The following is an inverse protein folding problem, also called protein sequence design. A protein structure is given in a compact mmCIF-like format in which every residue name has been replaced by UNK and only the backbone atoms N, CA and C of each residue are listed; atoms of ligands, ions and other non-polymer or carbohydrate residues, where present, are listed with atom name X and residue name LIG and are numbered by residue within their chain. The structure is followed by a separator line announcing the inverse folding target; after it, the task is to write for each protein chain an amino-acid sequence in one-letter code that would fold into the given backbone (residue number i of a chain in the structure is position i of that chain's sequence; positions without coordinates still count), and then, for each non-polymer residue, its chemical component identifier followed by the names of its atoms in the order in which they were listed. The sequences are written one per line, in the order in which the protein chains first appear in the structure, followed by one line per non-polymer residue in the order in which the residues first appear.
data_IF_765527849386
#
_entry.id   IF_765527849386
#
_cell.length_a   1.000
_cell.length_b   1.000
_cell.length_c   1.000
_cell.angle_alpha   90.00
_cell.angle_beta   90.00
_cell.angle_gamma   90.00
#
_symmetry.space_group_name_H-M   'P 1'
#
loop_
_entity.id
_entity.type
_entity.pdbx_description
1 polymer ?
#
# COMPACT_ATOMS: atom_id res chain seq x y z
N UNK A 1 -53.26 -39.28 -12.43
CA UNK A 1 -52.07 -38.40 -13.79
C UNK A 1 -50.81 -38.37 -12.70
N UNK A 2 -49.64 -39.25 -13.33
CA UNK A 2 -48.40 -38.97 -13.20
C UNK A 2 -47.84 -37.92 -12.11
N UNK A 3 -46.52 -38.40 -11.50
CA UNK A 3 -45.32 -38.03 -11.56
C UNK A 3 -44.66 -36.77 -10.79
N UNK A 4 -43.11 -36.77 -10.22
CA UNK A 4 -42.25 -37.82 -9.57
C UNK A 4 -41.99 -36.53 -8.90
N UNK A 5 -41.29 -36.96 -7.17
CA UNK A 5 -39.89 -36.71 -6.45
C UNK A 5 -38.82 -37.61 -6.25
N UNK A 6 -37.70 -36.86 -7.04
CA UNK A 6 -36.33 -37.21 -6.74
C UNK A 6 -35.53 -36.42 -6.28
N UNK A 7 -34.59 -36.15 -5.32
CA UNK A 7 -33.48 -37.19 -4.99
C UNK A 7 -32.59 -36.70 -3.66
N UNK A 8 -32.55 -37.77 -2.46
CA UNK A 8 -31.30 -37.19 -1.89
C UNK A 8 -30.99 -38.86 -1.28
N UNK A 9 -29.59 -39.21 -1.72
CA UNK A 9 -29.01 -40.31 -1.49
C UNK A 9 -28.50 -40.38 0.08
N UNK A 10 -28.15 -41.89 0.42
CA UNK A 10 -27.41 -42.08 1.54
C UNK A 10 -26.85 -43.67 1.23
N UNK A 11 -25.53 -43.76 0.99
CA UNK A 11 -24.49 -44.73 1.39
C UNK A 11 -24.98 -46.22 1.67
N UNK A 12 -24.38 -47.39 1.09
CA UNK A 12 -23.24 -47.99 0.61
C UNK A 12 -23.42 -49.36 0.73
N UNK A 13 -22.92 -50.24 -0.56
CA UNK A 13 -23.22 -51.30 -0.81
C UNK A 13 -22.15 -52.67 0.23
N UNK A 14 -22.68 -53.28 1.21
CA UNK A 14 -22.23 -54.76 1.39
C UNK A 14 -21.38 -55.27 0.33
N UNK A 15 -20.40 -55.75 -0.24
CA UNK A 15 -19.49 -56.92 -0.55
C UNK A 15 -18.81 -57.28 -0.45
N UNK A 16 -18.34 -59.01 0.49
CA UNK A 16 -17.46 -59.79 0.95
C UNK A 16 -17.47 -61.22 0.44
N UNK A 17 -16.69 -61.13 -1.07
CA UNK A 17 -16.21 -62.57 -1.57
C UNK A 17 -16.11 -63.58 -1.25
N UNK A 18 -16.53 -65.02 -0.90
CA UNK A 18 -16.23 -65.57 -0.14
C UNK A 18 -15.33 -66.86 -0.63
N UNK A 19 -14.63 -67.66 0.35
CA UNK A 19 -13.61 -68.93 0.46
C UNK A 19 -12.31 -68.70 -0.84
N UNK A 20 -12.08 -69.35 0.16
CA UNK A 20 -10.62 -70.08 -0.02
C UNK A 20 -9.78 -70.51 0.94
N UNK A 21 -10.12 -71.44 1.93
CA UNK A 21 -9.18 -71.70 2.85
C UNK A 21 -8.10 -72.46 2.96
N UNK A 22 -7.27 -71.73 3.56
CA UNK A 22 -5.91 -72.09 4.01
C UNK A 22 -5.50 -72.21 5.49
N UNK A 23 -5.34 -73.65 5.90
CA UNK A 23 -5.01 -73.59 7.52
C UNK A 23 -3.86 -73.25 7.67
N UNK A 24 -4.02 -72.41 8.65
CA UNK A 24 -3.04 -71.57 9.44
C UNK A 24 -2.41 -72.27 10.76
N UNK A 25 -1.53 -72.97 10.79
CA UNK A 25 -0.53 -73.38 11.74
C UNK A 25 0.01 -72.47 12.31
N UNK A 26 -0.17 -71.80 13.73
CA UNK A 26 0.48 -70.88 14.59
C UNK A 26 1.79 -71.25 14.84
N UNK A 27 3.13 -70.99 14.63
CA UNK A 27 4.30 -70.38 14.84
C UNK A 27 4.68 -69.80 15.77
N UNK A 28 5.08 -69.22 17.20
CA UNK A 28 5.23 -68.84 18.16
C UNK A 28 6.13 -67.85 17.15
N UNK A 29 5.70 -66.59 17.69
CA UNK A 29 6.86 -65.76 17.22
C UNK A 29 7.72 -65.27 18.43
N UNK A 30 9.15 -65.59 18.09
CA UNK A 30 10.44 -65.36 18.86
C UNK A 30 10.30 -63.53 19.15
N UNK A 31 10.84 -62.99 19.83
CA UNK A 31 10.73 -61.45 20.86
C UNK A 31 11.74 -60.38 19.78
N UNK A 32 11.37 -59.92 18.99
CA UNK A 32 11.49 -58.78 18.08
C UNK A 32 12.91 -58.01 18.59
N UNK A 33 14.00 -57.75 18.05
CA UNK A 33 15.20 -56.98 18.03
C UNK A 33 14.26 -55.58 17.80
N UNK A 34 14.63 -54.84 19.42
CA UNK A 34 14.40 -53.37 18.88
C UNK A 34 14.53 -52.77 18.01
N UNK A 35 14.37 -51.96 17.53
CA UNK A 35 15.37 -50.87 16.49
C UNK A 35 15.68 -49.81 17.25
N UNK A 36 16.67 -49.18 17.12
CA UNK A 36 17.41 -47.85 18.09
C UNK A 36 16.45 -46.52 17.79
N UNK A 37 16.62 -45.61 18.91
CA UNK A 37 15.61 -44.70 18.52
C UNK A 37 15.48 -43.75 17.51
N UNK A 38 15.17 -42.77 16.83
CA UNK A 38 14.82 -41.90 15.55
C UNK A 38 15.82 -40.76 16.24
N UNK A 39 16.31 -39.80 15.55
CA UNK A 39 17.45 -39.03 15.68
C UNK A 39 16.49 -37.93 16.06
N UNK A 40 16.82 -37.05 16.91
CA UNK A 40 15.46 -36.23 17.73
C UNK A 40 15.13 -35.06 16.17
N UNK A 41 13.85 -34.65 16.31
CA UNK A 41 13.77 -33.58 15.24
C UNK A 41 14.98 -32.39 15.58
N UNK A 42 14.88 -31.31 13.87
CA UNK A 42 15.95 -30.64 13.87
C UNK A 42 14.35 -29.34 14.83
N UNK A 43 14.95 -28.93 15.92
CA UNK A 43 14.43 -27.69 16.20
C UNK A 43 13.34 -26.65 15.20
N UNK A 44 12.42 -26.26 15.71
CA UNK A 44 11.56 -25.71 15.30
C UNK A 44 11.69 -24.46 14.49
N UNK A 45 11.23 -23.97 13.48
CA UNK A 45 11.91 -22.38 13.28
C UNK A 45 11.35 -21.37 14.19
N UNK A 46 12.09 -20.88 14.58
CA UNK A 46 11.72 -19.39 15.79
C UNK A 46 10.87 -18.71 15.04
N UNK A 47 9.69 -18.64 15.64
CA UNK A 47 9.03 -17.46 15.24
C UNK A 47 9.94 -15.77 14.47
N UNK A 48 9.51 -15.31 13.88
CA UNK A 48 10.27 -14.86 13.38
C UNK A 48 9.98 -13.01 14.12
N UNK A 49 11.33 -12.62 14.97
CA UNK A 49 11.44 -11.55 15.71
C UNK A 49 10.94 -10.39 15.26
N UNK A 50 9.90 -9.93 15.68
CA UNK A 50 8.95 -8.57 14.88
C UNK A 50 9.43 -7.77 15.10
N UNK A 51 10.27 -7.92 13.50
CA UNK A 51 10.80 -6.72 12.34
C UNK A 51 9.79 -5.30 12.58
N UNK A 52 10.18 -4.21 13.19
CA UNK A 52 9.37 -3.10 13.08
C UNK A 52 8.46 -2.84 11.83
N UNK A 53 7.33 -2.07 11.42
CA UNK A 53 7.52 -2.28 10.58
C UNK A 53 8.11 -1.06 9.66
N UNK A 54 8.36 -0.56 8.21
CA UNK A 54 8.75 0.61 7.86
C UNK A 54 7.78 1.94 8.03
N UNK A 55 8.73 2.81 8.94
CA UNK A 55 8.11 4.23 9.20
C UNK A 55 7.13 4.69 8.65
N UNK A 56 6.08 4.41 8.95
CA UNK A 56 4.93 5.78 8.14
C UNK A 56 5.75 7.00 8.14
N UNK A 57 5.88 7.14 6.82
CA UNK A 57 6.72 8.61 6.52
C UNK A 57 5.74 9.74 6.99
N UNK A 58 6.35 11.01 7.93
CA UNK A 58 5.25 11.62 8.23
C UNK A 58 4.90 12.04 7.29
N UNK A 59 3.34 12.65 7.36
CA UNK A 59 3.13 13.63 6.37
C UNK A 59 3.59 15.17 6.18
N UNK A 60 3.78 15.38 4.77
CA UNK A 60 4.51 16.48 4.52
C UNK A 60 6.32 16.27 4.17
N UNK A 61 6.32 15.20 4.41
CA UNK A 61 7.78 14.17 4.11
C UNK A 61 7.78 14.35 2.93
N UNK A 62 8.82 13.75 1.61
CA UNK A 62 9.17 13.33 0.36
C UNK A 62 8.48 11.90 0.07
N UNK A 63 7.77 12.27 -1.19
CA UNK A 63 7.82 11.05 -2.14
C UNK A 63 8.78 10.24 -2.24
N UNK A 64 8.61 9.04 -2.27
CA UNK A 64 9.72 8.17 -2.61
C UNK A 64 10.09 8.79 -3.80
N UNK A 65 11.78 8.59 -4.21
CA UNK A 65 12.70 9.29 -5.01
C UNK A 65 12.98 10.15 -4.78
N UNK A 66 12.41 11.05 -4.17
CA UNK A 66 12.77 12.46 -3.28
C UNK A 66 13.55 12.65 -2.15
N UNK A 67 13.77 13.44 -1.97
CA UNK A 67 14.33 13.64 -0.73
C UNK A 67 15.00 15.07 -0.57
N UNK A 68 14.81 16.41 0.64
CA UNK A 68 14.89 17.24 0.97
C UNK A 68 16.21 17.64 0.37
N UNK A 69 15.85 18.79 -0.51
CA UNK A 69 17.51 19.41 -0.88
C UNK A 69 17.99 19.78 -0.32
N UNK A 70 17.86 20.36 1.24
CA UNK A 70 19.00 20.76 2.07
C UNK A 70 19.87 22.04 1.58
N UNK A 71 19.57 22.82 1.06
CA UNK A 71 20.56 23.52 0.28
C UNK A 71 20.83 24.63 1.88
N UNK A 72 19.30 24.72 2.45
CA UNK A 72 20.41 25.39 4.01
C UNK A 72 19.81 24.48 5.16
N UNK A 73 19.65 24.52 6.32
CA UNK A 73 19.22 23.60 7.42
C UNK A 73 17.90 23.90 7.39
N UNK A 74 17.36 24.87 6.47
CA UNK A 74 15.37 25.19 6.61
C UNK A 74 15.01 24.66 5.67
N UNK A 75 15.84 24.75 4.24
CA UNK A 75 15.32 24.16 3.19
C UNK A 75 15.09 22.65 2.36
N UNK A 76 13.40 22.55 3.20
CA UNK A 76 12.83 21.37 2.89
C UNK A 76 11.87 21.09 1.67
N UNK A 77 12.15 21.51 0.51
CA UNK A 77 11.96 21.11 -0.90
C UNK A 77 12.64 20.37 -1.00
N UNK A 78 11.65 18.65 -1.73
CA UNK A 78 11.93 17.92 -2.25
C UNK A 78 12.19 17.91 -3.79
N UNK A 79 13.84 17.31 -3.59
CA UNK A 79 14.18 17.21 -5.24
C UNK A 79 14.80 15.50 -5.36
N UNK A 80 15.51 15.07 -6.57
CA UNK A 80 15.85 13.65 -6.46
C UNK A 80 17.08 13.49 -5.73
N UNK A 81 17.57 12.52 -5.34
CA UNK A 81 18.99 12.55 -4.56
C UNK A 81 20.02 13.48 -5.50
N UNK A 82 20.20 12.97 -6.88
CA UNK A 82 21.36 13.54 -7.65
C UNK A 82 21.08 15.75 -7.38
N UNK A 83 19.95 16.16 -7.10
CA UNK A 83 20.00 17.50 -7.48
C UNK A 83 20.06 17.88 -6.19
N UNK A 84 19.83 17.23 -4.67
CA UNK A 84 20.12 16.79 -3.50
C UNK A 84 21.93 17.32 -3.43
N UNK A 85 22.70 16.09 -3.96
CA UNK A 85 23.77 16.01 -3.63
C UNK A 85 24.96 17.14 -4.83
N UNK A 86 24.06 17.67 -5.74
CA UNK A 86 24.49 18.70 -6.57
C UNK A 86 24.39 20.26 -5.39
N UNK A 87 23.33 20.33 -4.92
CA UNK A 87 23.45 21.74 -3.29
C UNK A 87 24.04 21.28 -2.22
N UNK A 88 24.48 19.83 -2.35
CA UNK A 88 25.76 19.74 -1.24
C UNK A 88 26.91 20.05 -1.76
N UNK A 89 27.56 19.82 -2.96
CA UNK A 89 28.35 20.19 -3.63
C UNK A 89 28.83 21.44 -3.81
N UNK A 90 27.41 21.93 -4.42
CA UNK A 90 27.50 23.97 -4.67
C UNK A 90 27.83 24.60 -3.33
N UNK A 91 27.16 24.12 -2.08
CA UNK A 91 27.44 24.51 -1.01
C UNK A 91 28.92 24.42 -0.71
N UNK A 92 29.54 23.53 -0.69
CA UNK A 92 31.30 23.04 -0.30
C UNK A 92 32.00 23.85 -1.38
N UNK A 93 31.09 24.36 -2.41
CA UNK A 93 32.57 25.18 -3.59
C UNK A 93 32.36 26.81 -3.39
N UNK A 94 30.68 27.38 -2.18
CA UNK A 94 30.07 28.44 -2.20
C UNK A 94 31.60 29.15 -2.17
N UNK A 95 32.65 29.19 -1.50
CA UNK A 95 33.88 30.17 -1.26
C UNK A 95 34.46 30.34 -2.66
N UNK A 96 35.02 29.75 -2.98
CA UNK A 96 36.01 29.46 -4.42
C UNK A 96 35.28 30.22 -5.56
N UNK A 97 33.69 30.76 -6.04
CA UNK A 97 33.24 30.95 -6.45
C UNK A 97 32.44 32.58 -6.06
N UNK A 98 32.48 33.01 -4.67
CA UNK A 98 32.50 34.29 -4.39
C UNK A 98 33.82 35.88 -5.17
N UNK A 99 33.46 36.29 -4.84
CA UNK A 99 34.18 37.70 -5.47
C UNK A 99 34.34 38.66 -4.32
N UNK A 100 35.34 39.51 -3.30
CA UNK A 100 35.14 40.85 -3.09
C UNK A 100 35.00 41.98 -3.80
N UNK A 101 33.53 41.95 -4.13
CA UNK A 101 32.91 42.89 -5.05
C UNK A 101 32.06 43.82 -4.37
N UNK A 102 31.36 44.85 -5.30
CA UNK A 102 30.44 46.00 -4.51
C UNK A 102 29.28 45.44 -4.07
N UNK A 103 28.33 44.37 -4.42
CA UNK A 103 27.47 43.78 -3.67
C UNK A 103 27.79 43.20 -2.20
N UNK A 104 28.55 43.15 -1.48
CA UNK A 104 29.22 42.78 -0.43
C UNK A 104 29.97 41.01 -0.56
N UNK A 105 29.95 40.79 0.57
CA UNK A 105 30.92 39.22 0.64
C UNK A 105 30.38 37.95 0.19
N UNK A 106 29.08 38.02 -0.67
CA UNK A 106 28.25 37.20 -1.19
C UNK A 106 28.23 37.60 -2.76
N UNK A 107 29.02 38.76 -3.47
CA UNK A 107 28.95 38.54 -4.60
C UNK A 107 29.85 37.56 -5.33
N UNK A 108 29.50 37.23 -6.64
CA UNK A 108 29.28 36.12 -7.04
C UNK A 108 30.72 36.16 -8.47
N UNK A 109 31.46 35.98 -8.58
CA UNK A 109 32.42 35.61 -9.73
C UNK A 109 31.55 35.97 -11.08
N UNK A 110 32.41 36.42 -12.07
CA UNK A 110 31.58 36.77 -13.31
C UNK A 110 31.42 35.04 -14.20
N UNK A 111 30.90 34.67 -14.45
CA UNK A 111 30.08 33.81 -14.75
C UNK A 111 29.18 33.07 -13.49
N UNK A 112 29.22 33.34 -12.52
CA UNK A 112 27.92 32.63 -11.74
C UNK A 112 26.55 33.80 -10.80
N UNK A 113 25.89 33.06 -10.80
CA UNK A 113 24.64 33.82 -10.31
C UNK A 113 24.66 33.21 -8.89
N UNK A 114 23.55 34.11 -7.96
CA UNK A 114 22.81 33.22 -6.60
C UNK A 114 22.13 32.03 -7.29
N UNK A 115 21.91 31.25 -6.61
CA UNK A 115 21.56 29.92 -7.05
C UNK A 115 20.06 29.92 -6.49
N UNK A 116 19.75 30.91 -5.70
CA UNK A 116 18.42 31.24 -5.39
C UNK A 116 17.30 30.11 -4.44
N UNK A 117 17.50 29.10 -4.08
CA UNK A 117 17.08 27.75 -3.60
C UNK A 117 16.09 28.19 -2.80
N UNK A 118 15.91 28.62 -1.90
CA UNK A 118 15.23 29.47 -0.64
C UNK A 118 15.59 30.72 -0.73
N UNK A 119 14.71 31.75 0.02
CA UNK A 119 14.73 33.13 0.76
C UNK A 119 16.01 33.05 1.44
N UNK A 120 17.70 33.99 0.74
CA UNK A 120 18.40 34.49 1.40
C UNK A 120 19.62 33.35 0.87
N UNK A 121 19.65 32.84 0.01
CA UNK A 121 20.43 31.64 -0.89
C UNK A 121 21.02 31.95 -1.66
N UNK A 122 22.12 32.98 -1.72
CA UNK A 122 23.56 33.70 -2.01
C UNK A 122 24.65 32.16 -2.46
N UNK A 123 24.39 31.13 -2.47
CA UNK A 123 25.95 30.28 -3.41
C UNK A 123 25.93 30.62 -4.57
N UNK A 124 26.69 30.72 -5.17
CA UNK A 124 27.13 31.54 -6.22
C UNK A 124 27.67 29.65 -7.30
N UNK A 125 26.13 29.47 -8.02
CA UNK A 125 26.50 28.39 -9.01
C UNK A 125 26.27 29.12 -10.56
N UNK A 126 26.24 28.08 -11.65
CA UNK A 126 26.06 28.20 -12.58
C UNK A 126 24.85 29.26 -13.06
N UNK A 127 24.32 29.25 -14.40
CA UNK A 127 22.64 29.99 -14.75
C UNK A 127 21.83 28.67 -14.97
N UNK A 128 22.65 28.04 -15.13
CA UNK A 128 21.78 26.73 -15.33
C UNK A 128 21.69 25.67 -13.64
N UNK A 129 22.16 26.18 -13.05
CA UNK A 129 21.46 25.37 -11.57
C UNK A 129 20.94 25.95 -10.84
N UNK A 130 20.83 27.69 -11.66
CA UNK A 130 19.53 28.17 -11.03
C UNK A 130 18.39 28.28 -11.45
N UNK A 131 18.63 27.87 -12.45
CA UNK A 131 17.45 27.42 -13.20
C UNK A 131 16.39 26.16 -12.93
N UNK A 132 17.56 25.38 -12.82
CA UNK A 132 17.15 23.81 -11.80
C UNK A 132 16.32 24.66 -10.75
N UNK A 133 17.14 24.96 -9.75
CA UNK A 133 16.83 25.12 -8.28
C UNK A 133 15.70 25.95 -8.70
N UNK A 134 14.91 26.96 -9.37
CA UNK A 134 13.64 27.28 -9.70
C UNK A 134 12.66 26.28 -10.12
N UNK A 135 12.97 25.27 -10.98
CA UNK A 135 12.21 24.12 -11.20
C UNK A 135 11.75 23.59 -10.10
N UNK A 136 13.06 23.03 -9.30
CA UNK A 136 12.33 22.34 -8.30
C UNK A 136 11.97 23.32 -7.46
N UNK A 137 12.07 24.57 -6.78
CA UNK A 137 10.98 25.17 -6.38
C UNK A 137 9.57 24.73 -6.75
N UNK A 138 9.08 25.10 -8.11
CA UNK A 138 7.67 25.38 -8.76
C UNK A 138 7.32 23.45 -8.31
N UNK A 139 8.24 22.77 -8.66
CA UNK A 139 8.18 21.52 -8.33
C UNK A 139 7.66 20.72 -7.27
N UNK A 140 8.43 21.74 -5.78
CA UNK A 140 8.31 21.25 -4.77
C UNK A 140 6.57 20.22 -3.77
N UNK A 141 5.57 21.27 -4.33
CA UNK A 141 4.06 20.89 -3.95
C UNK A 141 4.00 19.39 -4.23
N UNK A 142 4.08 19.21 -5.74
CA UNK A 142 3.94 17.78 -6.06
C UNK A 142 4.73 16.82 -5.80
N UNK A 143 6.03 16.96 -5.23
CA UNK A 143 7.21 16.23 -4.96
C UNK A 143 6.91 15.94 -3.26
N UNK A 144 6.05 16.31 -2.75
CA UNK A 144 5.63 15.81 -0.93
C UNK A 144 4.75 14.89 -0.96
N UNK A 145 4.39 14.13 0.05
CA UNK A 145 3.25 13.74 0.67
C UNK A 145 2.23 14.86 1.37
N UNK A 146 0.57 14.11 0.79
CA UNK A 146 -0.42 14.45 0.93
C UNK A 146 -0.31 14.74 2.57
N UNK A 147 -0.31 16.38 3.30
CA UNK A 147 -0.65 16.21 4.53
C UNK A 147 -1.89 15.14 5.15
N UNK A 148 -2.77 14.76 4.52
CA UNK A 148 -3.81 13.94 5.01
C UNK A 148 -4.14 12.52 4.87
N UNK A 149 -2.73 11.85 4.14
CA UNK A 149 -3.22 10.51 3.44
C UNK A 149 -3.52 10.65 2.66
N UNK A 150 -4.05 9.42 2.15
CA UNK A 150 -4.77 9.32 0.58
C UNK A 150 -6.42 9.97 0.42
N UNK A 151 -6.86 9.94 1.61
CA UNK A 151 -8.30 10.87 1.25
C UNK A 151 -7.94 11.90 1.41
N UNK A 152 -6.83 12.65 1.17
CA UNK A 152 -6.53 14.14 1.10
C UNK A 152 -7.57 14.89 -0.05
N UNK A 153 -8.11 15.83 0.35
CA UNK A 153 -8.87 16.71 -1.06
C UNK A 153 -7.95 17.43 -1.78
N UNK A 154 -8.41 17.43 -2.89
CA UNK A 154 -8.21 18.42 -4.12
C UNK A 154 -8.16 19.81 -3.61
N UNK A 155 -7.29 20.40 -3.97
CA UNK A 155 -7.34 22.01 -3.16
C UNK A 155 -8.87 22.71 -4.24
N UNK A 156 -9.91 23.54 -2.89
CA UNK A 156 -10.73 23.57 -3.07
C UNK A 156 -12.02 22.97 -2.55
N UNK A 157 -11.80 21.08 -2.39
CA UNK A 157 -12.30 20.14 -1.54
C UNK A 157 -12.31 20.47 -0.32
N UNK A 158 -12.81 19.79 0.88
CA UNK A 158 -13.01 19.33 1.89
C UNK A 158 -13.57 18.10 1.84
N UNK A 159 -13.08 17.50 3.37
CA UNK A 159 -13.89 16.13 3.63
C UNK A 159 -15.73 16.78 4.12
N UNK A 160 -16.77 15.96 3.85
CA UNK A 160 -17.80 16.33 4.31
C UNK A 160 -18.13 16.13 5.56
N UNK A 161 -17.35 15.12 5.90
CA UNK A 161 -17.63 14.90 7.58
C UNK A 161 -19.29 14.56 8.38
N UNK A 162 -20.06 13.90 7.42
CA UNK A 162 -21.58 13.28 7.32
C UNK A 162 -21.57 13.08 8.85
N UNK A 163 -20.60 11.80 9.05
CA UNK A 163 -20.23 10.88 10.08
C UNK A 163 -19.18 10.93 10.54
N UNK A 164 -18.61 10.31 11.55
CA UNK A 164 -16.93 9.89 12.35
C UNK A 164 -16.40 9.33 11.01
N UNK A 165 -15.32 9.61 10.17
CA UNK A 165 -14.37 8.50 8.97
C UNK A 165 -14.87 8.72 7.49
N UNK A 166 -16.31 10.24 7.41
CA UNK A 166 -16.89 10.47 6.42
C UNK A 166 -15.65 11.58 5.68
N UNK A 167 -14.63 11.23 4.79
CA UNK A 167 -13.33 11.73 3.57
C UNK A 167 -13.74 11.71 2.40
N UNK A 168 -15.54 11.80 2.74
CA UNK A 168 -15.46 11.75 0.94
C UNK A 168 -16.04 13.53 0.33
N UNK A 169 -15.20 14.02 -0.27
CA UNK A 169 -14.55 15.05 -0.89
C UNK A 169 -15.82 16.22 -1.57
N UNK A 170 -16.14 16.92 -1.14
CA UNK A 170 -17.12 17.95 -1.36
C UNK A 170 -16.84 20.01 -1.32
N UNK A 171 -17.29 20.61 -2.00
CA UNK A 171 -17.45 21.95 -1.41
C UNK A 171 -17.48 22.17 -0.10
N UNK A 172 -16.67 23.26 0.47
CA UNK A 172 -17.31 24.19 1.70
C UNK A 172 -18.62 23.82 1.99
N UNK A 173 -19.66 24.21 1.01
CA UNK A 173 -20.72 24.67 1.40
C UNK A 173 -21.78 23.22 1.58
N UNK A 174 -21.44 22.56 0.77
CA UNK A 174 -22.00 20.71 1.46
C UNK A 174 -21.56 20.31 2.76
N UNK A 175 -20.42 20.81 2.95
CA UNK A 175 -19.65 20.46 4.71
C UNK A 175 -20.42 20.94 5.44
N UNK A 176 -20.99 22.50 4.97
CA UNK A 176 -21.75 22.77 6.11
C UNK A 176 -23.34 22.64 6.10
N UNK A 177 -23.79 22.37 4.89
CA UNK A 177 -25.42 21.42 4.64
C UNK A 177 -24.77 20.15 5.64
N UNK A 178 -23.89 19.33 5.47
CA UNK A 178 -24.53 18.15 5.94
C UNK A 178 -24.28 18.10 7.26
N UNK A 179 -23.15 19.38 8.03
CA UNK A 179 -23.67 19.42 9.61
C UNK A 179 -24.70 20.03 9.99
N UNK A 180 -25.39 20.51 8.83
CA UNK A 180 -26.49 21.55 9.06
C UNK A 180 -27.98 20.31 9.82
N UNK A 181 -27.73 19.16 8.56
CA UNK A 181 -28.87 17.77 8.45
C UNK A 181 -28.28 17.36 9.83
N UNK A 182 -26.87 17.08 9.73
CA UNK A 182 -26.71 16.19 11.60
C UNK A 182 -27.49 16.97 12.62
N UNK A 183 -27.44 18.50 12.69
CA UNK A 183 -27.25 19.16 13.99
C UNK A 183 -29.30 18.68 13.79
N UNK A 184 -30.05 18.63 12.86
CA UNK A 184 -30.92 18.70 12.38
C UNK A 184 -31.88 17.26 12.40
N UNK A 185 -31.40 16.14 13.05
CA UNK A 185 -31.72 14.82 12.32
C UNK A 185 -32.18 14.72 13.50
N UNK A 186 -32.33 14.47 15.41
CA UNK A 186 -33.61 14.26 16.02
C UNK A 186 -34.95 14.75 15.43
N UNK A 187 -34.80 16.00 14.57
CA UNK A 187 -36.38 16.90 14.57
C UNK A 187 -36.63 15.98 13.44
N UNK A 188 -35.86 15.38 12.26
CA UNK A 188 -36.81 14.78 11.14
C UNK A 188 -37.11 13.33 10.89
N UNK A 189 -37.15 12.61 12.34
CA UNK A 189 -37.71 11.40 12.19
C UNK A 189 -38.34 11.03 13.40
N UNK A 190 -39.76 9.98 13.18
CA UNK A 190 -40.39 9.84 14.57
C UNK A 190 -40.11 8.21 14.41
N UNK A 191 -40.35 7.65 15.29
CA UNK A 191 -40.82 6.20 15.84
C UNK A 191 -41.37 5.79 14.59
N UNK A 192 -41.75 4.72 13.67
CA UNK A 192 -42.94 4.82 12.85
C UNK A 192 -43.32 3.14 12.05
N UNK A 193 -43.44 3.28 10.93
CA UNK A 193 -43.89 1.98 9.92
C UNK A 193 -42.49 1.33 9.53
N UNK A 194 -41.38 1.82 9.50
CA UNK A 194 -40.21 1.75 9.04
C UNK A 194 -39.13 1.32 10.38
N UNK A 195 -39.81 1.64 11.88
CA UNK A 195 -38.93 0.97 13.15
C UNK A 195 -38.61 2.66 13.51
N UNK A 196 -37.82 2.77 14.06
CA UNK A 196 -37.30 4.01 15.13
C UNK A 196 -36.34 5.07 13.93
N UNK A 197 -36.39 5.95 13.70
CA UNK A 197 -35.89 6.80 12.75
C UNK A 197 -36.45 6.42 11.64
N UNK A 198 -37.75 6.07 11.81
CA UNK A 198 -38.43 6.73 10.13
C UNK A 198 -38.67 8.30 10.15
N UNK A 199 -38.69 8.48 8.35
CA UNK A 199 -38.09 9.97 8.18
C UNK A 199 -39.57 10.55 8.20
N UNK A 200 -39.67 11.93 8.47
CA UNK A 200 -41.14 12.45 8.76
C UNK A 200 -41.72 13.01 7.09
N UNK A 201 -42.81 13.20 6.77
CA UNK A 201 -43.38 12.94 5.13
C UNK A 201 -42.76 14.18 4.83
N UNK A 202 -42.26 14.22 3.71
CA UNK A 202 -41.32 15.21 2.70
C UNK A 202 -39.47 14.98 3.05
N UNK A 203 -39.76 14.14 3.76
CA UNK A 203 -37.95 13.56 4.19
C UNK A 203 -38.02 12.10 3.72
N UNK A 204 -36.26 12.22 3.44
CA UNK A 204 -35.95 10.67 3.14
C UNK A 204 -34.50 10.41 3.79
N UNK A 205 -33.64 9.08 3.89
CA UNK A 205 -32.74 8.72 4.49
C UNK A 205 -31.84 9.51 3.76
N UNK A 206 -30.38 10.12 4.19
CA UNK A 206 -29.35 10.59 3.45
C UNK A 206 -28.61 9.99 2.61
N UNK A 207 -28.95 8.44 2.82
CA UNK A 207 -27.63 7.45 2.35
C UNK A 207 -26.18 8.22 1.97
N UNK A 208 -25.47 8.66 3.20
CA UNK A 208 -24.12 9.12 3.32
C UNK A 208 -23.57 7.73 3.12
N UNK A 209 -23.72 6.55 3.86
CA UNK A 209 -23.70 5.44 4.46
C UNK A 209 -24.71 4.05 4.43
N UNK A 210 -24.26 3.29 4.29
CA UNK A 210 -25.20 1.81 5.14
C UNK A 210 -25.39 2.16 6.10
N UNK A 211 -26.85 2.45 6.77
CA UNK A 211 -27.11 2.83 8.35
C UNK A 211 -26.75 3.89 8.36
N UNK A 212 -26.83 5.35 7.67
CA UNK A 212 -27.19 6.64 8.03
C UNK A 212 -28.49 6.99 8.14
N UNK A 213 -28.81 7.27 9.37
CA UNK A 213 -30.29 7.33 9.80
C UNK A 213 -30.63 8.88 9.84
N UNK A 214 -29.83 9.68 9.04
CA UNK A 214 -30.20 11.31 9.06
C UNK A 214 -31.22 11.60 8.01
N UNK A 215 -32.00 12.41 8.27
CA UNK A 215 -33.28 12.44 7.31
C UNK A 215 -32.53 14.15 6.51
N UNK A 216 -33.24 14.19 4.75
CA UNK A 216 -32.62 14.54 4.45
C UNK A 216 -34.32 15.10 3.47
N UNK A 217 -34.00 16.47 2.65
CA UNK A 217 -34.74 16.44 1.48
C UNK A 217 -34.64 15.60 0.25
N UNK A 218 -35.59 15.43 -0.48
CA UNK A 218 -35.37 13.80 -1.58
C UNK A 218 -33.78 14.63 -2.85
N UNK A 219 -33.68 16.39 -2.62
CA UNK A 219 -32.30 16.69 -3.43
C UNK A 219 -31.21 16.74 -2.66
N UNK A 220 -31.27 17.05 -1.72
CA UNK A 220 -30.13 16.21 -0.85
C UNK A 220 -29.61 15.39 -0.24
N UNK A 221 -30.36 13.89 -0.49
CA UNK A 221 -30.35 12.54 -0.81
C UNK A 221 -29.46 12.87 -2.24
N UNK A 222 -30.09 13.12 -3.47
CA UNK A 222 -29.05 13.04 -4.95
C UNK A 222 -27.91 13.36 -5.34
N UNK A 223 -27.90 14.80 -4.19
CA UNK A 223 -26.81 15.43 -3.85
C UNK A 223 -25.82 14.29 -3.30
N UNK A 224 -26.06 14.08 -2.16
CA UNK A 224 -25.26 13.15 -1.55
C UNK A 224 -24.78 11.73 -2.09
N UNK A 225 -25.79 11.16 -2.79
CA UNK A 225 -24.92 10.09 -3.74
C UNK A 225 -24.38 10.49 -4.79
N UNK A 226 -24.61 11.32 -5.71
CA UNK A 226 -23.76 12.33 -6.65
C UNK A 226 -22.25 12.02 -5.83
N UNK A 227 -22.62 13.14 -4.61
CA UNK A 227 -20.74 13.00 -4.09
C UNK A 227 -20.44 11.97 -3.51
N UNK A 228 -21.07 10.84 -3.41
CA UNK A 228 -20.57 9.68 -3.20
C UNK A 228 -19.60 9.06 -4.31
N UNK A 229 -20.29 9.11 -5.69
CA UNK A 229 -20.12 8.77 -6.84
C UNK A 229 -18.51 9.66 -6.98
N UNK A 230 -18.63 10.53 -6.79
CA UNK A 230 -17.69 11.70 -7.52
C UNK A 230 -16.66 11.55 -6.56
N UNK A 231 -16.93 10.80 -5.10
CA UNK A 231 -15.70 11.02 -4.43
C UNK A 231 -14.31 11.24 -4.55
N UNK A 232 -13.50 9.98 -5.82
CA UNK A 232 -12.51 8.96 -6.06
C UNK A 232 -12.05 10.84 -6.95
N UNK A 233 -12.61 10.71 -7.99
CA UNK A 233 -12.28 11.64 -8.54
C UNK A 233 -12.17 13.61 -7.98
N UNK A 234 -12.49 13.26 -6.64
CA UNK A 234 -12.02 14.55 -6.17
C UNK A 234 -10.85 14.33 -4.53
N UNK A 235 -10.68 13.11 -4.80
CA UNK A 235 -8.97 12.85 -4.07
C UNK A 235 -7.94 13.61 -4.72
N UNK A 236 -6.88 14.23 -3.94
CA UNK A 236 -5.65 14.16 -4.62
C UNK A 236 -5.05 13.15 -4.87
N UNK A 237 -4.08 13.40 -5.93
CA UNK A 237 -3.55 12.33 -6.47
C UNK A 237 -2.49 11.32 -5.00
N UNK A 238 -2.64 10.38 -5.02
CA UNK A 238 -2.11 9.61 -3.87
C UNK A 238 -0.80 9.60 -4.26
N UNK A 239 0.00 9.87 -3.26
CA UNK A 239 1.36 10.47 -2.88
C UNK A 239 2.32 9.22 -3.73
N UNK A 240 2.53 8.08 -3.66
CA UNK A 240 2.84 6.85 -4.18
C UNK A 240 2.05 6.43 -5.83
N UNK A 241 1.91 6.93 -6.46
CA UNK A 241 0.59 7.04 -7.40
C UNK A 241 -0.04 6.23 -7.05
N UNK A 242 -1.18 5.15 -8.86
CA UNK A 242 -1.85 4.43 -8.58
C UNK A 242 -2.07 3.38 -7.72
N UNK A 243 -0.82 3.29 -7.37
CA UNK A 243 -0.66 1.75 -6.95
C UNK A 243 -0.05 2.14 -5.33
N UNK A 244 -0.59 2.85 -4.75
CA UNK A 244 -0.52 3.84 -3.37
C UNK A 244 -1.08 2.44 -2.25
N UNK A 245 -0.12 1.52 -1.44
CA UNK A 245 -1.19 1.05 -0.55
C UNK A 245 -1.85 1.89 0.07
N UNK A 246 -2.98 0.19 0.68
CA UNK A 246 -3.79 0.53 1.72
C UNK A 246 -3.20 0.67 3.25
N UNK A 247 -3.41 1.54 4.18
CA UNK A 247 -2.76 1.65 5.70
C UNK A 247 -2.47 -0.15 6.25
N UNK A 248 -1.25 -0.39 6.40
CA UNK A 248 -0.71 -1.86 7.04
C UNK A 248 -0.28 -2.44 5.85
N UNK A 249 -0.69 -2.05 4.93
CA UNK A 249 0.14 -2.84 3.30
C UNK A 249 1.38 -1.69 2.91
N UNK A 250 2.38 -2.52 2.34
CA UNK A 250 3.70 -1.80 1.49
C UNK A 250 4.04 -2.51 0.03
N UNK A 251 4.91 -2.29 -0.49
CA UNK A 251 4.82 -2.52 -2.02
C UNK A 251 6.33 -3.76 -1.75
N UNK A 252 5.82 -5.31 -2.51
CA UNK A 252 6.46 -6.41 -2.14
C UNK A 252 8.10 -6.18 -2.58
N UNK A 253 8.17 -5.30 -3.50
CA UNK A 253 9.82 -5.04 -3.93
C UNK A 253 10.65 -6.27 -4.42
N UNK A 254 9.70 -7.18 -5.13
CA UNK A 254 10.52 -8.21 -5.50
C UNK A 254 11.08 -7.92 -6.32
N UNK A 255 10.83 -6.62 -7.27
CA UNK A 255 12.10 -6.35 -8.56
C UNK A 255 11.35 -4.95 -8.37
N UNK A 256 12.97 -4.13 -8.91
CA UNK A 256 12.70 -2.69 -9.23
C UNK A 256 11.29 -2.30 -10.20
N UNK A 257 10.52 -2.01 -9.69
CA UNK A 257 9.02 -1.59 -10.37
C UNK A 257 7.84 -2.48 -9.76
N UNK A 258 8.47 -3.35 -8.94
CA UNK A 258 6.90 -3.96 -7.77
C UNK A 258 5.78 -3.58 -6.88
N UNK A 259 5.00 -2.98 -7.69
CA UNK A 259 4.35 -2.28 -6.66
C UNK A 259 3.12 -3.55 -5.81
N UNK A 260 3.33 -4.02 -6.10
CA UNK A 260 2.16 -5.15 -5.56
C UNK A 260 2.30 -5.20 -4.15
N UNK A 261 0.94 -4.56 -3.75
CA UNK A 261 0.67 -4.60 -1.82
C UNK A 261 0.52 -5.83 -1.38
N UNK A 262 1.66 -6.12 -0.17
CA UNK A 262 1.44 -7.33 0.61
C UNK A 262 1.55 -6.53 1.72
N UNK A 263 1.63 -7.30 3.11
CA UNK A 263 2.44 -7.10 4.46
C UNK A 263 3.34 -6.60 4.47
N UNK A 264 3.91 -6.28 5.69
CA UNK A 264 5.61 -6.27 5.89
C UNK A 264 6.12 -7.36 5.66
N UNK A 265 5.35 -8.18 6.42
CA UNK A 265 6.17 -9.92 6.73
C UNK A 265 6.51 -10.28 5.07
N UNK A 266 5.57 -9.93 4.21
CA UNK A 266 5.98 -11.09 3.03
C UNK A 266 7.04 -9.60 2.19
N UNK A 267 6.85 -8.38 2.59
CA UNK A 267 7.98 -8.12 1.75
C UNK A 267 9.15 -8.45 2.19
N UNK A 268 9.08 -8.54 3.61
CA UNK A 268 10.61 -9.32 4.23
C UNK A 268 11.05 -10.26 3.46
N UNK A 269 10.35 -11.51 4.09
CA UNK A 269 10.16 -13.01 2.86
C UNK A 269 10.75 -12.55 0.94
N UNK A 270 10.05 -11.24 0.60
CA UNK A 270 10.38 -11.41 -0.87
C UNK A 270 11.91 -11.10 -1.21
N UNK A 271 12.52 -10.37 0.05
CA UNK A 271 13.87 -10.01 0.26
C UNK A 271 14.33 -10.97 0.58
N UNK A 272 14.19 -11.69 1.39
CA UNK A 272 15.20 -12.96 1.70
C UNK A 272 15.38 -13.98 0.59
N UNK A 273 13.64 -14.30 0.24
CA UNK A 273 14.00 -14.86 -1.36
C UNK A 273 14.84 -14.37 -2.55
N UNK A 274 15.02 -13.09 -2.77
CA UNK A 274 15.80 -12.63 -3.53
C UNK A 274 17.33 -12.78 -2.81
N UNK A 275 17.76 -12.46 -2.04
CA UNK A 275 18.98 -12.79 -1.45
C UNK A 275 19.37 -14.49 -1.35
N UNK A 276 18.25 -15.32 -1.35
CA UNK A 276 18.94 -16.56 -1.08
C UNK A 276 19.02 -17.47 -2.38
N UNK A 277 18.55 -16.65 -3.50
CA UNK A 277 17.61 -17.08 -4.70
C UNK A 277 19.27 -17.62 -5.76
N UNK A 278 20.45 -17.51 -5.16
CA UNK A 278 21.36 -17.82 -6.17
C UNK A 278 22.31 -19.23 -5.50
N UNK A 279 21.91 -19.61 -4.18
CA UNK A 279 21.83 -20.70 -3.39
C UNK A 279 20.76 -21.66 -3.83
N UNK A 280 19.63 -21.56 -3.97
CA UNK A 280 18.44 -22.79 -4.57
C UNK A 280 18.57 -22.93 -6.08
N UNK A 281 20.05 -22.18 -7.09
CA UNK A 281 19.61 -22.50 -8.18
C UNK A 281 20.71 -23.57 -8.35
N UNK A 282 20.71 -24.28 -9.54
CA UNK A 282 21.59 -25.95 -9.97
C UNK A 282 22.09 -24.81 -11.27
N UNK A 283 23.29 -24.61 -11.58
CA UNK A 283 23.99 -23.62 -12.22
C UNK A 283 24.57 -24.50 -13.32
N UNK A 284 24.17 -25.79 -13.15
CA UNK A 284 24.82 -26.73 -13.91
C UNK A 284 23.83 -27.86 -14.85
N UNK A 285 22.62 -27.11 -14.82
CA UNK A 285 21.53 -27.47 -15.79
C UNK A 285 20.74 -25.97 -16.37
N UNK A 286 21.59 -24.70 -16.12
CA UNK A 286 21.40 -23.25 -16.65
C UNK A 286 21.38 -22.23 -15.86
N UNK A 287 20.98 -21.10 -15.38
CA UNK A 287 21.22 -19.89 -14.47
C UNK A 287 19.85 -20.01 -13.57
N UNK A 288 18.59 -20.70 -14.43
CA UNK A 288 17.05 -20.18 -13.70
C UNK A 288 17.02 -21.89 -13.53
N UNK A 289 17.77 -22.66 -13.37
CA UNK A 289 17.18 -24.31 -12.51
C UNK A 289 17.25 -24.37 -11.45
N UNK A 290 15.67 -24.34 -10.71
CA UNK A 290 15.62 -24.33 -9.35
C UNK A 290 16.79 -26.34 -8.64
N UNK A 291 16.87 -25.97 -7.71
CA UNK A 291 17.02 -26.98 -7.12
C UNK A 291 16.05 -27.91 -6.63
N UNK A 292 16.19 -29.07 -6.21
CA UNK A 292 15.24 -30.24 -6.25
C UNK A 292 14.41 -29.90 -4.89
N UNK A 293 13.07 -29.28 -4.93
CA UNK A 293 12.20 -28.90 -3.38
C UNK A 293 11.65 -27.55 -3.46
N UNK A 294 12.56 -26.99 -4.95
CA UNK A 294 12.25 -25.07 -5.27
C UNK A 294 11.91 -25.56 -6.32
N UNK A 295 11.15 -24.43 -6.77
CA UNK A 295 10.19 -24.12 -7.96
C UNK A 295 10.24 -22.08 -8.24
N UNK A 296 9.85 -21.73 -9.57
CA UNK A 296 10.19 -20.28 -10.04
C UNK A 296 9.18 -19.85 -9.07
N UNK A 297 9.24 -18.40 -8.38
CA UNK A 297 8.36 -17.53 -7.75
C UNK A 297 7.04 -17.23 -8.10
N UNK A 298 7.26 -17.00 -9.89
CA UNK A 298 6.67 -16.32 -10.60
C UNK A 298 6.00 -15.31 -10.42
N UNK A 299 6.48 -14.26 -9.38
CA UNK A 299 6.17 -12.81 -9.37
C UNK A 299 5.51 -11.77 -10.43
N UNK A 300 6.10 -12.39 -10.93
CA UNK A 300 5.59 -11.47 -12.72
C UNK A 300 6.39 -11.89 -13.69
N UNK A 301 6.16 -11.58 -14.96
CA UNK A 301 6.58 -12.69 -16.24
C UNK A 301 8.46 -12.52 -16.20
N UNK A 302 8.99 -13.47 -16.44
CA UNK A 302 10.45 -13.71 -16.36
C UNK A 302 10.99 -13.39 -14.64
N UNK A 303 10.30 -13.66 -13.60
CA UNK A 303 11.36 -13.73 -12.14
C UNK A 303 10.81 -15.42 -11.92
N UNK A 304 12.06 -15.48 -11.98
CA UNK A 304 13.03 -17.19 -11.65
C UNK A 304 13.96 -17.41 -10.56
N UNK A 305 13.18 -16.40 -9.70
CA UNK A 305 13.43 -16.51 -8.06
C UNK A 305 13.21 -17.70 -7.31
N UNK A 306 14.09 -18.63 -6.88
CA UNK A 306 13.89 -20.05 -6.63
C UNK A 306 13.50 -20.12 -5.46
N UNK A 307 11.93 -20.52 -4.63
CA UNK A 307 10.99 -20.33 -3.58
C UNK A 307 10.45 -21.96 -3.41
N UNK A 308 10.29 -22.38 -2.42
CA UNK A 308 9.35 -22.94 -1.82
C UNK A 308 7.64 -23.23 -2.74
N UNK A 309 7.44 -24.29 -3.17
CA UNK A 309 6.01 -24.47 -3.67
C UNK A 309 4.94 -23.76 -2.61
N UNK A 310 5.36 -23.47 -1.24
CA UNK A 310 3.90 -23.17 -0.57
C UNK A 310 3.83 -21.16 -1.12
N UNK A 311 5.89 -20.57 -0.84
CA UNK A 311 5.75 -19.52 -1.47
C UNK A 311 5.52 -19.42 -2.39
N UNK A 312 5.55 -19.27 -3.44
CA UNK A 312 4.96 -19.54 -5.16
C UNK A 312 3.30 -19.23 -5.43
N UNK A 313 2.90 -20.51 -4.18
CA UNK A 313 1.14 -20.06 -3.96
C UNK A 313 0.55 -18.34 -3.30
N UNK A 314 1.66 -18.12 -2.28
CA UNK A 314 1.62 -17.04 -1.35
C UNK A 314 1.24 -15.81 -2.87
N UNK A 315 2.46 -16.04 -3.60
CA UNK A 315 2.48 -15.10 -4.05
C UNK A 315 1.70 -15.01 -5.60
N UNK A 316 0.91 -16.07 -5.79
CA UNK A 316 0.13 -16.17 -6.84
C UNK A 316 -1.54 -15.25 -6.31
N UNK A 317 -1.50 -15.93 -4.89
CA UNK A 317 -2.41 -15.39 -4.07
C UNK A 317 -2.36 -13.67 -3.86
N UNK A 318 -1.06 -13.12 -3.56
CA UNK A 318 -0.63 -11.89 -3.18
C UNK A 318 -0.58 -10.88 -4.96
N UNK A 319 -0.63 -11.56 -6.08
CA UNK A 319 -0.78 -10.84 -7.36
C UNK A 319 -2.46 -10.61 -7.16
N UNK A 320 -2.97 -11.56 -7.02
CA UNK A 320 -4.68 -11.61 -7.11
C UNK A 320 -5.55 -10.60 -6.40
N UNK A 321 -5.08 -10.27 -5.33
CA UNK A 321 -5.30 -9.66 -4.07
C UNK A 321 -4.70 -7.99 -4.06
N UNK A 322 -3.65 -7.81 -5.19
CA UNK A 322 -3.72 -6.38 -5.71
C UNK A 322 -4.05 -5.59 -5.51
N UNK A 323 -5.00 -5.52 -6.49
CA UNK A 323 -6.24 -3.77 -6.39
C UNK A 323 -7.23 -4.17 -5.52
N UNK A 324 -6.99 -4.91 -4.85
CA UNK A 324 -7.52 -4.93 -3.46
C UNK A 324 -6.87 -4.33 -2.18
N UNK A 325 -5.55 -4.42 -2.00
CA UNK A 325 -4.57 -3.59 -1.09
C UNK A 325 -4.69 -2.39 -1.58
N UNK A 326 -4.68 -1.09 -2.96
CA UNK A 326 -4.32 -0.47 -3.31
C UNK A 326 -5.49 0.69 -2.83
N UNK A 327 -5.12 2.14 -2.55
CA UNK A 327 -6.34 3.09 -2.04
C UNK A 327 -7.24 3.25 -3.56
N UNK A 328 -8.36 3.52 -2.99
CA UNK A 328 -9.49 3.69 -3.99
C UNK A 328 -8.74 5.36 -5.23
#
# INVERSE_FOLDING_TARGET
MKVRKFFLLVFAVIGLVGLLGCKIEIKPLTPTEQQPPAPPAPPAPQPPTEQPSPPSLPSGSCKPGFVWREASPTDKVCVTPEARAQAQADNAAAASRRAEAPYGPDTCKQGYVWREACPGDHVCVTPEVRAQAQADNAAAASRKLLQYGPDTCKQGYVWREAFPGDHVCVTPDVRAQAAADNAAAASRWVSGAYGPHTCVAGYVWREARPGDDVCVTPGVRTQTVADNAAAASRRAEAPYGPDTCKQGYVWREACPGDHVCVTPDVRAQAAADNAASASRKLLQYGPDTCKQGYVWREAFPGDHVCVTPEVRTQTQQDNALAPSRIVP
#
